data_IF_464749338139
#
_entry.id   IF_464749338139
#
_cell.length_a   1.000
_cell.length_b   1.000
_cell.length_c   1.000
_cell.angle_alpha   90.00
_cell.angle_beta   90.00
_cell.angle_gamma   90.00
#
_symmetry.space_group_name_H-M   'P 1'
#
loop_
_entity.id
_entity.type
_entity.pdbx_description
1 polymer ?
#
# COMPACT_ATOMS: atom_id res chain seq x y z
N UNK A 1 -20.75 -19.13 24.17
CA UNK A 1 -19.61 -19.64 23.44
C UNK A 1 -19.17 -17.95 22.13
N UNK A 2 -18.50 -17.96 23.06
CA UNK A 2 -17.56 -16.53 21.97
C UNK A 2 -16.94 -16.93 21.01
N UNK A 3 -17.25 -16.26 20.19
CA UNK A 3 -16.91 -16.28 18.69
C UNK A 3 -15.95 -15.12 18.66
N UNK A 4 -15.15 -14.17 19.55
CA UNK A 4 -14.17 -13.26 19.18
C UNK A 4 -12.84 -13.72 18.33
N UNK A 5 -13.68 -13.17 16.65
CA UNK A 5 -13.35 -13.13 15.65
C UNK A 5 -12.12 -12.64 15.29
N UNK A 6 -10.67 -13.25 15.96
CA UNK A 6 -9.70 -12.39 15.70
C UNK A 6 -9.26 -11.49 14.68
N UNK A 7 -9.15 -10.22 15.63
CA UNK A 7 -8.41 -9.06 15.46
C UNK A 7 -7.09 -9.09 15.27
N UNK A 8 -6.72 -9.35 13.93
CA UNK A 8 -5.26 -9.81 14.16
C UNK A 8 -4.21 -8.50 14.38
N UNK A 9 -3.71 -9.25 15.79
CA UNK A 9 -2.75 -8.31 16.17
C UNK A 9 -1.96 -8.39 15.56
N UNK A 10 -1.42 -7.73 14.79
CA UNK A 10 -0.41 -7.60 14.40
C UNK A 10 1.29 -6.59 15.24
N UNK A 11 1.19 -7.27 16.68
CA UNK A 11 1.86 -6.86 17.32
C UNK A 11 3.50 -6.47 16.96
N UNK A 12 4.06 -5.71 17.08
CA UNK A 12 5.35 -5.43 16.88
C UNK A 12 6.25 -6.43 16.88
N UNK A 13 7.08 -7.03 15.85
CA UNK A 13 8.33 -6.92 15.81
C UNK A 13 9.15 -6.65 14.63
N UNK A 14 10.13 -5.88 14.29
CA UNK A 14 10.93 -4.97 14.08
C UNK A 14 10.52 -4.02 13.24
N UNK A 15 11.44 -3.14 13.96
CA UNK A 15 11.25 -1.34 13.68
C UNK A 15 11.55 -0.82 12.14
N UNK A 16 10.75 -1.43 11.35
CA UNK A 16 10.75 -1.09 9.76
C UNK A 16 9.86 -0.04 9.61
N UNK A 17 10.54 1.13 9.33
CA UNK A 17 9.36 2.39 9.18
C UNK A 17 8.31 2.03 8.20
N UNK A 18 6.63 1.58 8.36
CA UNK A 18 6.50 1.40 7.49
C UNK A 18 6.23 2.15 6.38
N UNK A 19 6.76 3.75 6.24
CA UNK A 19 6.71 4.82 4.81
C UNK A 19 7.76 4.34 4.13
N UNK A 20 8.90 3.63 4.66
CA UNK A 20 10.33 3.50 4.03
C UNK A 20 10.70 1.54 3.97
N UNK A 21 9.81 1.02 3.93
CA UNK A 21 10.06 -0.58 3.60
C UNK A 21 8.83 -0.37 2.02
N UNK A 22 9.03 -1.83 1.74
CA UNK A 22 8.75 -2.09 0.44
C UNK A 22 6.81 -2.33 0.61
N UNK A 23 6.82 -1.72 -0.64
CA UNK A 23 5.44 -1.56 -0.60
C UNK A 23 5.00 -2.38 -1.67
N UNK A 24 4.39 -4.02 -1.32
CA UNK A 24 4.03 -5.20 -2.01
C UNK A 24 2.77 -4.85 -2.91
N UNK A 25 1.91 -4.17 -2.44
CA UNK A 25 0.59 -3.84 -3.07
C UNK A 25 0.37 -3.95 -4.87
N UNK A 26 1.71 -3.61 -5.61
CA UNK A 26 1.83 -3.84 -7.17
C UNK A 26 1.67 -5.49 -7.42
N UNK A 27 1.33 -5.02 -8.60
CA UNK A 27 1.37 -6.60 -9.25
C UNK A 27 2.49 -7.27 -9.94
N UNK A 28 2.85 -8.17 -9.66
CA UNK A 28 4.01 -8.89 -9.53
C UNK A 28 5.29 -9.16 -8.77
N UNK A 29 4.65 -8.15 -7.55
CA UNK A 29 5.97 -8.07 -6.43
C UNK A 29 5.19 -9.26 -5.44
N UNK A 30 4.47 -10.15 -5.79
CA UNK A 30 3.91 -11.21 -4.66
C UNK A 30 5.83 -11.97 -4.51
N UNK A 31 5.48 -13.05 -3.41
CA UNK A 31 6.90 -13.98 -2.94
C UNK A 31 7.69 -13.10 -2.78
N UNK A 32 8.20 -12.28 -2.74
CA UNK A 32 9.45 -11.42 -2.52
C UNK A 32 9.51 -11.38 -0.88
N UNK A 33 10.87 -11.96 -0.49
CA UNK A 33 11.43 -11.74 0.69
C UNK A 33 11.67 -10.17 1.41
N UNK A 34 10.62 -9.64 2.18
CA UNK A 34 10.27 -8.14 2.49
C UNK A 34 11.43 -7.86 3.65
N UNK A 35 12.02 -9.19 4.82
CA UNK A 35 12.41 -8.78 5.39
C UNK A 35 13.90 -8.38 5.10
N UNK A 36 14.21 -9.18 3.82
CA UNK A 36 15.44 -8.73 3.18
C UNK A 36 15.61 -7.45 2.59
N UNK A 37 14.88 -7.45 1.94
CA UNK A 37 14.50 -5.99 0.79
C UNK A 37 14.46 -4.74 1.96
N UNK A 38 13.73 -4.94 3.31
CA UNK A 38 13.81 -3.95 4.02
C UNK A 38 14.59 -3.88 4.37
N UNK A 39 15.66 -4.58 5.48
CA UNK A 39 17.03 -4.28 5.73
C UNK A 39 17.75 -3.70 4.84
N UNK A 40 17.80 -4.08 3.49
CA UNK A 40 19.14 -3.57 2.47
C UNK A 40 18.60 -2.26 2.56
N UNK A 41 17.41 -1.43 2.69
CA UNK A 41 16.24 -0.21 2.42
C UNK A 41 16.73 0.93 3.66
N UNK A 42 16.79 -0.06 4.53
CA UNK A 42 16.70 -0.11 5.90
C UNK A 42 18.64 0.76 5.91
N UNK A 43 19.53 -0.20 5.60
CA UNK A 43 20.88 -0.30 5.55
C UNK A 43 21.15 1.06 4.89
N UNK A 44 20.52 1.46 3.44
CA UNK A 44 21.20 2.29 2.59
C UNK A 44 20.33 3.66 3.11
N UNK A 45 19.27 4.14 3.98
CA UNK A 45 18.84 5.06 4.01
C UNK A 45 18.76 5.64 5.63
N UNK A 46 19.75 5.08 6.56
CA UNK A 46 19.87 5.11 7.90
C UNK A 46 20.65 6.21 7.94
N UNK A 47 20.38 7.45 8.89
CA UNK A 47 20.99 8.70 9.09
C UNK A 47 21.00 9.64 8.39
N UNK A 48 20.13 9.78 6.81
CA UNK A 48 19.61 11.10 6.00
C UNK A 48 18.82 11.42 6.74
N UNK A 49 18.84 12.96 6.19
CA UNK A 49 17.79 14.01 6.59
C UNK A 49 16.09 13.03 5.94
N UNK A 50 16.06 12.26 4.69
CA UNK A 50 15.03 12.14 4.40
C UNK A 50 14.43 10.95 5.28
N UNK A 51 15.53 10.34 6.00
CA UNK A 51 15.13 9.01 6.98
C UNK A 51 14.79 9.67 8.17
N UNK A 52 15.00 10.59 8.78
CA UNK A 52 14.84 11.55 9.90
C UNK A 52 13.08 12.35 9.66
N UNK A 53 13.27 12.29 8.01
CA UNK A 53 12.07 13.37 8.23
C UNK A 53 10.29 12.41 8.32
N UNK A 54 10.49 11.08 7.37
CA UNK A 54 9.81 9.95 7.74
C UNK A 54 9.84 9.41 8.91
N UNK A 55 11.00 9.28 10.13
CA UNK A 55 10.17 9.10 11.17
C UNK A 55 9.39 10.82 11.77
N UNK A 56 9.86 11.53 11.70
CA UNK A 56 8.94 12.39 12.13
C UNK A 56 7.56 12.59 11.16
N UNK A 57 7.02 11.93 10.45
CA UNK A 57 5.82 11.60 9.61
C UNK A 57 5.16 10.76 10.23
N UNK A 58 6.26 9.39 10.50
CA UNK A 58 5.45 8.18 11.27
C UNK A 58 5.25 8.25 12.74
N UNK A 59 5.65 8.95 12.98
CA UNK A 59 5.69 9.94 14.80
C UNK A 59 3.97 10.31 14.41
N UNK A 60 4.24 11.36 13.78
CA UNK A 60 2.89 12.28 13.69
C UNK A 60 1.31 11.16 13.18
N UNK A 61 1.33 10.23 12.34
CA UNK A 61 0.80 9.46 11.79
C UNK A 61 0.38 8.12 12.92
N UNK A 62 1.30 7.69 14.13
CA UNK A 62 0.65 6.96 14.86
C UNK A 62 -0.16 7.79 16.10
N UNK A 63 0.65 9.09 15.97
CA UNK A 63 0.05 10.26 17.44
C UNK A 63 -1.50 10.46 16.95
N UNK A 64 -2.19 10.45 15.23
CA UNK A 64 -3.59 10.35 14.79
C UNK A 64 -4.29 9.26 15.09
N UNK A 65 -3.56 7.89 14.93
CA UNK A 65 -4.25 7.04 15.25
C UNK A 65 -4.37 6.79 16.29
N UNK A 66 -3.52 6.89 17.61
CA UNK A 66 -3.58 6.99 18.68
C UNK A 66 -5.45 7.88 19.25
N UNK A 67 -5.63 9.07 18.89
CA UNK A 67 -6.39 10.08 19.15
C UNK A 67 -7.55 9.36 18.79
N UNK A 68 -7.77 9.08 17.17
CA UNK A 68 -8.58 8.09 16.71
C UNK A 68 -8.81 6.96 17.41
N UNK A 69 -8.09 6.34 17.72
CA UNK A 69 -8.71 5.24 18.99
C UNK A 69 -9.23 5.25 19.95
N UNK A 70 -8.69 6.52 20.86
CA UNK A 70 -9.38 6.71 21.87
C UNK A 70 -10.59 7.46 21.81
N UNK A 71 -10.87 8.33 20.32
CA UNK A 71 -12.19 8.98 20.29
C UNK A 71 -13.04 7.57 19.79
N UNK A 72 -12.84 6.49 19.38
CA UNK A 72 -13.47 5.12 18.92
C UNK A 72 -13.89 4.60 20.70
N UNK A 73 -13.17 4.68 21.43
CA UNK A 73 -13.60 3.80 23.06
C UNK A 73 -14.45 4.89 23.61
N UNK A 74 -14.65 6.33 23.47
CA UNK A 74 -15.79 7.27 24.22
C UNK A 74 -17.15 6.71 22.85
N UNK A 75 -17.17 5.96 21.92
CA UNK A 75 -18.44 5.77 21.22
C UNK A 75 -19.35 4.89 22.04
N UNK A 76 -20.69 5.59 22.43
CA UNK A 76 -21.14 4.71 22.61
C UNK A 76 -22.33 3.89 22.14
N UNK A 77 -22.41 2.55 22.82
CA UNK A 77 -23.47 1.36 21.82
C UNK A 77 -25.00 2.15 21.45
N UNK A 78 -25.35 3.04 22.03
CA UNK A 78 -26.43 4.26 21.66
C UNK A 78 -26.13 5.37 20.51
N UNK A 79 -25.08 5.55 20.57
CA UNK A 79 -24.77 6.42 19.63
C UNK A 79 -24.31 5.63 18.12
N UNK A 80 -23.39 4.46 18.45
CA UNK A 80 -22.92 3.63 17.48
C UNK A 80 -24.26 2.60 16.75
N UNK A 81 -25.72 2.48 17.00
CA UNK A 81 -27.01 2.00 16.77
C UNK A 81 -27.46 2.90 16.11
N UNK A 82 -27.58 4.19 16.83
CA UNK A 82 -28.30 5.64 15.68
C UNK A 82 -27.39 5.56 14.68
N UNK A 83 -26.09 5.64 14.49
CA UNK A 83 -25.61 6.03 13.02
C UNK A 83 -25.58 5.08 12.58
N UNK A 84 -25.77 3.57 12.64
CA UNK A 84 -26.18 2.21 11.72
C UNK A 84 -27.31 3.19 11.49
N UNK A 85 -28.13 2.84 11.95
CA UNK A 85 -29.59 3.27 11.07
C UNK A 85 -29.55 4.10 9.90
N UNK A 86 -28.60 5.69 10.05
CA UNK A 86 -28.86 6.80 9.52
C UNK A 86 -27.26 6.36 8.04
N UNK A 87 -26.73 5.23 8.36
CA UNK A 87 -26.08 4.59 7.06
C UNK A 87 -26.70 4.02 6.33
N UNK A 88 -27.75 2.88 7.14
CA UNK A 88 -28.24 1.67 6.65
C UNK A 88 -29.52 2.58 5.75
N UNK A 89 -29.81 3.75 6.11
CA UNK A 89 -30.57 4.45 5.17
C UNK A 89 -30.04 5.06 4.15
N UNK A 90 -28.64 5.22 4.24
CA UNK A 90 -28.35 5.95 3.04
C UNK A 90 -27.47 4.90 2.55
N UNK A 91 -27.41 4.00 2.45
CA UNK A 91 -27.37 2.30 1.43
C UNK A 91 -28.21 2.05 0.82
N UNK A 92 -29.19 1.84 1.49
CA UNK A 92 -30.63 1.92 0.45
C UNK A 92 -31.09 3.09 -0.18
N UNK A 93 -30.50 3.94 0.10
CA UNK A 93 -30.83 4.99 -1.08
C UNK A 93 -29.62 5.35 -2.28
N UNK A 94 -28.63 4.44 -1.92
CA UNK A 94 -27.76 4.26 -2.86
C UNK A 94 -27.73 2.88 -3.76
N UNK A 95 -28.18 1.91 -3.02
CA UNK A 95 -28.71 0.67 -4.10
C UNK A 95 -29.55 0.95 -5.31
N UNK A 96 -31.11 1.80 -4.37
CA UNK A 96 -31.81 2.25 -5.62
C UNK A 96 -31.49 2.58 -6.64
N UNK A 97 -30.45 3.78 -6.29
CA UNK A 97 -30.29 4.67 -7.57
C UNK A 97 -29.10 4.19 -8.45
N UNK A 98 -28.47 2.43 -7.80
CA UNK A 98 -27.73 1.91 -8.54
C UNK A 98 -27.62 1.85 -9.97
N UNK A 99 -26.77 2.23 -11.09
CA UNK A 99 -26.80 2.27 -12.07
C UNK A 99 -25.97 1.47 -12.80
N UNK A 100 -26.48 0.04 -13.44
CA UNK A 100 -25.69 -0.84 -14.37
C UNK A 100 -25.92 -1.06 -15.77
N UNK A 101 -26.69 0.15 -16.05
CA UNK A 101 -27.03 0.27 -17.67
C UNK A 101 -25.96 0.74 -18.82
N UNK A 102 -24.69 1.45 -17.97
CA UNK A 102 -23.53 1.29 -18.59
C UNK A 102 -22.14 0.60 -18.61
N UNK A 103 -21.59 0.37 -19.65
CA UNK A 103 -20.42 -0.42 -19.44
C UNK A 103 -19.23 0.48 -19.67
N UNK A 104 -18.72 0.31 -18.23
CA UNK A 104 -17.28 1.12 -17.99
C UNK A 104 -16.26 0.40 -18.54
N UNK A 105 -15.08 0.68 -19.48
CA UNK A 105 -13.77 0.12 -19.74
C UNK A 105 -12.66 0.86 -18.80
N UNK A 106 -11.78 0.11 -18.23
CA UNK A 106 -10.90 0.72 -17.81
C UNK A 106 -9.19 0.54 -18.64
N UNK A 107 -8.68 0.71 -19.14
CA UNK A 107 -7.68 0.32 -20.01
C UNK A 107 -6.66 0.76 -19.14
N UNK A 108 -5.51 -0.07 -18.52
CA UNK A 108 -4.49 0.44 -18.21
C UNK A 108 -2.94 -0.63 -18.87
N UNK A 109 -1.89 0.18 -18.74
CA UNK A 109 -1.07 -0.15 -19.96
C UNK A 109 0.06 -0.83 -19.07
N UNK A 110 0.32 -2.18 -19.13
CA UNK A 110 1.31 -2.95 -18.62
C UNK A 110 2.72 -2.17 -18.53
N UNK A 111 3.18 -1.86 -17.35
CA UNK A 111 4.94 -1.63 -17.45
C UNK A 111 5.04 -0.25 -18.33
N UNK A 112 4.00 0.55 -18.64
CA UNK A 112 4.14 1.65 -20.17
C UNK A 112 5.29 1.82 -20.38
N UNK A 113 5.80 2.43 -19.48
CA UNK A 113 7.58 3.33 -19.83
C UNK A 113 8.43 2.21 -20.06
N UNK A 114 8.67 1.12 -19.11
CA UNK A 114 9.87 0.24 -19.18
C UNK A 114 9.13 -0.82 -20.79
N UNK A 115 8.39 -0.61 -21.16
CA UNK A 115 7.82 -1.66 -21.96
C UNK A 115 8.17 -0.55 -23.67
N UNK A 116 7.73 0.75 -23.70
CA UNK A 116 8.34 1.50 -24.45
C UNK A 116 9.53 1.33 -24.88
N UNK A 117 10.76 1.52 -23.69
CA UNK A 117 12.18 1.36 -24.01
C UNK A 117 12.44 -0.08 -24.18
N UNK A 118 11.98 -1.40 -23.97
CA UNK A 118 11.92 -2.80 -24.35
C UNK A 118 11.50 -2.70 -25.64
N UNK A 119 10.68 -2.12 -26.54
CA UNK A 119 10.07 -1.65 -27.43
C UNK A 119 10.97 -1.27 -28.51
N UNK A 120 12.17 0.10 -27.80
CA UNK A 120 13.09 0.21 -28.91
C UNK A 120 13.98 0.33 -28.39
N UNK A 121 14.39 -0.72 -27.78
CA UNK A 121 15.74 -1.55 -27.32
C UNK A 121 15.64 -3.09 -27.16
N UNK A 122 15.30 -3.98 -28.23
CA UNK A 122 14.81 -5.05 -28.03
C UNK A 122 15.70 -5.43 -26.78
N UNK A 123 17.06 -5.76 -26.59
CA UNK A 123 18.16 -6.25 -25.76
C UNK A 123 17.31 -5.85 -24.15
N UNK A 124 16.79 -5.12 -24.52
CA UNK A 124 16.65 -4.79 -22.67
C UNK A 124 15.20 -6.24 -22.16
N UNK A 125 14.76 -6.79 -23.29
CA UNK A 125 13.53 -7.53 -23.34
C UNK A 125 13.61 -8.40 -22.05
N UNK A 126 14.72 -8.99 -22.04
CA UNK A 126 14.87 -10.28 -20.72
C UNK A 126 15.85 -9.30 -19.70
N UNK A 127 15.71 -8.49 -18.99
CA UNK A 127 16.57 -8.15 -18.41
C UNK A 127 15.77 -7.41 -17.14
N UNK A 128 16.11 -7.04 -15.81
CA UNK A 128 15.36 -6.62 -14.41
C UNK A 128 15.87 -4.43 -15.37
N UNK A 129 14.96 -4.28 -15.77
CA UNK A 129 14.88 -2.56 -16.50
C UNK A 129 13.87 -1.90 -15.19
N UNK A 130 14.08 -0.52 -15.10
CA UNK A 130 13.46 0.27 -14.43
C UNK A 130 13.59 1.53 -15.26
N UNK A 131 12.82 2.52 -15.74
CA UNK A 131 12.50 3.86 -15.91
C UNK A 131 12.75 4.72 -15.01
N UNK A 132 14.16 5.97 -15.25
CA UNK A 132 14.00 6.96 -14.08
C UNK A 132 15.73 7.48 -13.99
N UNK A 133 15.99 7.61 -13.08
CA UNK A 133 17.38 8.08 -12.56
C UNK A 133 17.79 7.85 -11.37
N UNK A 134 19.45 7.70 -10.79
CA UNK A 134 19.24 7.19 -9.62
C UNK A 134 18.51 8.02 -8.29
N UNK A 135 18.02 9.18 -8.43
CA UNK A 135 17.33 9.85 -7.59
C UNK A 135 16.02 9.53 -7.45
N UNK A 136 15.49 8.92 -8.28
CA UNK A 136 13.83 8.60 -8.28
C UNK A 136 13.41 7.84 -9.96
N UNK A 137 12.93 6.70 -9.74
CA UNK A 137 12.05 5.81 -10.75
C UNK A 137 10.76 5.73 -10.86
N UNK A 138 10.46 6.02 -11.53
CA UNK A 138 9.28 6.42 -12.35
C UNK A 138 8.60 4.59 -12.40
N UNK A 139 8.88 4.00 -13.12
CA UNK A 139 8.42 2.70 -13.24
C UNK A 139 9.19 1.53 -14.06
N UNK A 140 9.51 0.85 -12.45
CA UNK A 140 9.91 -0.57 -12.82
C UNK A 140 9.29 -1.62 -13.51
N UNK A 141 10.13 -2.68 -14.88
CA UNK A 141 9.53 -3.90 -15.20
C UNK A 141 9.18 -5.13 -13.98
N UNK A 142 8.37 -4.63 -13.27
CA UNK A 142 7.89 -5.30 -12.36
C UNK A 142 7.98 -6.77 -12.31
N UNK A 143 7.77 -7.62 -14.09
CA UNK A 143 7.71 -9.33 -13.94
C UNK A 143 9.14 -9.95 -13.95
N UNK A 144 10.56 -8.97 -14.46
CA UNK A 144 11.53 -9.47 -14.36
C UNK A 144 12.35 -9.29 -13.34
N UNK A 145 12.09 -8.18 -12.58
CA UNK A 145 12.32 -7.94 -11.41
C UNK A 145 12.48 -9.20 -10.45
N UNK A 146 11.16 -9.64 -10.08
CA UNK A 146 10.67 -10.86 -9.47
C UNK A 146 11.46 -11.74 -9.54
N UNK A 147 11.61 -12.36 -10.91
CA UNK A 147 12.76 -13.16 -11.41
C UNK A 147 14.15 -13.72 -10.78
N UNK A 148 14.87 -11.54 -10.70
CA UNK A 148 15.86 -11.92 -10.73
C UNK A 148 16.09 -11.64 -9.24
N UNK A 149 15.30 -11.62 -8.08
CA UNK A 149 15.51 -11.38 -6.61
C UNK A 149 14.95 -12.29 -5.70
N UNK A 150 14.25 -13.99 -6.38
CA UNK A 150 13.90 -14.83 -6.00
C UNK A 150 14.85 -15.67 -6.42
#
# INVERSE_FOLDING_TARGET
>A
MDDTKKICNTSSSDGVLLRMGLNDNKAGMQGLDKEKINKIIMEATKGSRFYENELKKDRQVNQRIEKMMQLKEKITTQQLLKAQLQVDKLVVELEQSRNLSRIIVHIDMDAFYAAVEMRDNPELREKPIAVGSMSMLVRPNVKLIQKSIT
#
